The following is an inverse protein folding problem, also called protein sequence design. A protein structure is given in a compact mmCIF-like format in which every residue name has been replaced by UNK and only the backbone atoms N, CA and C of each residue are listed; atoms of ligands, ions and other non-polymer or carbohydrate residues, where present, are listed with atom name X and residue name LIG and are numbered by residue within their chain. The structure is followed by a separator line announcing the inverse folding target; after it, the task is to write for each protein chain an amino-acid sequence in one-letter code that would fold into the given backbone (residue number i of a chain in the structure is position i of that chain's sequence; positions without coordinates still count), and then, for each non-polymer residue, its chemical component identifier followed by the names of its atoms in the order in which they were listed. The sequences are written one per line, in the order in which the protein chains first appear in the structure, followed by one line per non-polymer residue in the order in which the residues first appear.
data_IF_570566593403
#
_entry.id   IF_570566593403
#
_cell.length_a   1.000
_cell.length_b   1.000
_cell.length_c   1.000
_cell.angle_alpha   90.00
_cell.angle_beta   90.00
_cell.angle_gamma   90.00
#
_symmetry.space_group_name_H-M   'P 1'
#
loop_
_entity.id
_entity.type
_entity.pdbx_description
1 polymer ?
#
# COMPACT_ATOMS: atom_id res chain seq x y z
N UNK A 1 -11.83 -5.06 -0.16
CA UNK A 1 -11.40 -6.06 -1.11
C UNK A 1 -10.33 -6.05 -1.30
N UNK A 2 -9.76 -7.40 -2.29
CA UNK A 2 -8.34 -7.71 -2.30
C UNK A 2 -7.90 -7.25 -3.57
N UNK A 3 -7.18 -6.58 -3.47
CA UNK A 3 -6.54 -6.09 -4.76
C UNK A 3 -5.19 -6.70 -5.19
N UNK A 4 -4.86 -7.52 -6.02
CA UNK A 4 -4.10 -8.59 -6.09
C UNK A 4 -2.57 -7.32 -6.99
N UNK A 5 -2.56 -6.27 -7.53
CA UNK A 5 -1.97 -5.40 -7.99
C UNK A 5 -1.88 -4.12 -8.11
N UNK A 6 -0.63 -3.24 -7.62
CA UNK A 6 -1.00 -2.01 -7.26
C UNK A 6 0.12 -1.29 -8.57
N UNK A 7 -0.10 -0.55 -9.45
CA UNK A 7 0.60 0.67 -10.24
C UNK A 7 0.55 1.82 -9.99
N UNK A 8 1.95 2.33 -9.54
CA UNK A 8 1.71 3.99 -9.45
C UNK A 8 3.10 4.55 -10.52
N UNK A 9 2.03 5.33 -11.31
CA UNK A 9 3.20 5.83 -12.23
C UNK A 9 3.12 7.25 -12.32
N UNK A 10 4.23 8.29 -12.39
CA UNK A 10 4.64 9.41 -12.40
C UNK A 10 4.21 10.46 -11.67
N UNK A 11 3.64 9.72 -10.31
CA UNK A 11 3.21 10.30 -9.26
C UNK A 11 4.21 10.77 -7.72
N UNK A 12 4.01 12.05 -7.66
CA UNK A 12 5.32 12.67 -6.41
C UNK A 12 3.64 12.12 -4.73
N UNK A 13 4.53 11.59 -4.10
CA UNK A 13 3.96 11.51 -2.67
C UNK A 13 2.07 10.60 -3.02
N UNK A 14 2.21 9.29 -2.45
CA UNK A 14 1.29 8.74 -3.05
C UNK A 14 1.04 7.87 -1.28
N UNK A 15 0.45 7.40 -0.14
CA UNK A 15 -0.13 7.00 0.44
C UNK A 15 -0.75 5.61 0.10
N UNK A 16 -0.73 4.79 0.52
CA UNK A 16 -0.95 3.30 -0.18
C UNK A 16 -1.28 2.18 1.13
N UNK A 17 -2.85 2.88 1.58
CA UNK A 17 -3.51 2.18 2.45
C UNK A 17 -3.86 0.48 2.29
N UNK A 18 -2.67 -0.28 2.90
CA UNK A 18 -3.35 -2.12 2.73
C UNK A 18 -4.22 -2.05 3.24
N UNK A 19 -5.01 -3.52 3.37
CA UNK A 19 -5.68 -3.99 4.21
C UNK A 19 -5.56 -5.63 4.67
N UNK A 20 -5.51 -6.22 5.82
CA UNK A 20 -5.12 -7.78 5.95
C UNK A 20 -4.90 -9.04 4.45
N UNK A 21 -6.33 -8.59 4.18
CA UNK A 21 -6.54 -9.68 3.17
C UNK A 21 -5.97 -8.86 1.59
N UNK A 22 -5.17 -7.88 1.44
CA UNK A 22 -4.61 -7.94 0.85
C UNK A 22 -2.98 -7.32 0.85
N UNK A 23 -2.15 -8.04 2.18
CA UNK A 23 -0.82 -8.43 2.17
C UNK A 23 -0.38 -9.14 1.05
N UNK A 24 -0.77 -9.85 0.53
CA UNK A 24 -0.43 -10.33 -1.01
C UNK A 24 -0.33 -9.50 -1.99
N UNK A 25 -0.46 -8.23 -2.14
CA UNK A 25 -0.64 -7.48 -3.39
C UNK A 25 0.89 -6.76 -3.92
N UNK A 26 0.77 -7.14 -5.01
CA UNK A 26 2.30 -6.76 -5.66
C UNK A 26 2.08 -5.06 -6.29
N UNK A 27 3.44 -4.19 -5.53
CA UNK A 27 3.35 -2.69 -5.77
C UNK A 27 4.13 -2.62 -7.19
N UNK A 28 4.27 -2.10 -8.36
CA UNK A 28 4.66 -1.48 -9.13
C UNK A 28 4.96 -0.61 -9.50
N UNK A 29 5.97 0.45 -9.20
CA UNK A 29 6.27 1.64 -9.06
C UNK A 29 7.39 2.57 -10.59
N UNK A 30 6.01 3.32 -11.17
CA UNK A 30 7.04 3.73 -11.99
C UNK A 30 7.12 5.37 -12.14
N UNK A 31 8.59 6.38 -12.19
CA UNK A 31 9.12 7.51 -12.11
C UNK A 31 8.04 8.01 -10.85
N UNK A 32 8.15 7.66 -10.09
CA UNK A 32 7.26 8.10 -8.64
C UNK A 32 8.70 8.42 -7.79
N UNK A 33 7.74 9.11 -6.79
CA UNK A 33 8.77 9.52 -5.24
C UNK A 33 7.69 9.24 -4.22
N UNK A 34 8.04 9.01 -3.18
CA UNK A 34 7.41 9.43 -1.65
C UNK A 34 6.42 8.56 -1.88
N UNK A 35 6.76 7.25 -2.26
CA UNK A 35 5.22 6.17 -1.89
C UNK A 35 5.59 5.58 -0.53
N UNK A 36 4.66 5.85 0.32
CA UNK A 36 4.23 5.42 1.53
C UNK A 36 3.65 4.38 1.53
N UNK A 37 3.83 3.14 1.93
CA UNK A 37 2.66 1.87 2.20
C UNK A 37 2.18 1.39 3.41
N UNK A 38 1.25 1.67 3.92
CA UNK A 38 0.77 1.44 5.83
C UNK A 38 0.16 0.04 5.60
N UNK A 39 0.23 -0.87 6.29
CA UNK A 39 0.11 -2.09 6.28
C UNK A 39 -0.57 -2.08 7.71
N UNK A 40 -2.13 -3.22 8.39
CA UNK A 40 -2.61 -3.11 9.40
C UNK A 40 -1.76 -4.08 9.85
N UNK A 41 -1.37 -3.61 11.52
CA UNK A 41 -1.15 -4.98 12.28
C UNK A 41 -1.76 -5.91 12.75
N UNK A 42 -1.42 -6.79 13.04
CA UNK A 42 -2.18 -8.37 12.72
C UNK A 42 -3.27 -8.13 14.03
N UNK A 43 -2.87 -7.20 14.84
CA UNK A 43 -3.30 -7.18 16.44
C UNK A 43 -4.20 -6.47 16.69
N UNK A 44 -5.17 -6.29 15.84
CA UNK A 44 -7.09 -6.11 16.40
C UNK A 44 -7.23 -4.31 16.08
N UNK A 45 -6.02 -3.35 16.58
CA UNK A 45 -6.19 -2.36 16.68
C UNK A 45 -5.67 -1.78 15.63
N UNK A 46 -6.31 -0.02 15.66
CA UNK A 46 -6.33 1.05 14.62
C UNK A 46 -5.00 2.12 14.61
N UNK A 47 -4.44 1.26 14.43
CA UNK A 47 -2.41 1.66 14.64
C UNK A 47 -1.62 1.51 13.10
N UNK A 48 -1.87 2.51 11.93
CA UNK A 48 -1.34 1.87 11.26
C UNK A 48 0.48 3.10 11.38
N UNK A 49 1.26 1.62 11.47
CA UNK A 49 2.48 1.74 11.46
C UNK A 49 3.40 2.52 9.81
#
# INVERSE_FOLDING_TARGET
GMAPTFTVDNTSGCQLYLSKTSLGTSITTAKSSEINVLVPKDDGDKDWV
#
